data_IF_158466829220
#
_entry.id   IF_158466829220
#
_cell.length_a   1.000
_cell.length_b   1.000
_cell.length_c   1.000
_cell.angle_alpha   90.00
_cell.angle_beta   90.00
_cell.angle_gamma   90.00
#
_symmetry.space_group_name_H-M   'P 1'
#
loop_
_entity.id
_entity.type
_entity.pdbx_description
1 polymer ?
#
# COMPACT_ATOMS: atom_id res chain seq x y z
N UNK A 1 -8.71 6.48 19.56
CA UNK A 1 -7.33 5.47 19.00
C UNK A 1 -8.32 3.90 19.13
N UNK A 2 -8.19 3.30 17.80
CA UNK A 2 -8.52 1.81 18.06
C UNK A 2 -8.08 0.41 18.71
N UNK A 3 -8.47 -0.27 18.29
CA UNK A 3 -7.70 -1.57 18.68
C UNK A 3 -6.84 -2.33 17.80
N UNK A 4 -6.64 -1.99 16.50
CA UNK A 4 -5.70 -2.31 15.90
C UNK A 4 -4.65 -1.31 16.13
N UNK A 5 -4.73 0.06 16.43
CA UNK A 5 -3.55 0.46 17.08
C UNK A 5 -2.65 0.12 18.22
N UNK A 6 -3.51 -0.11 19.07
CA UNK A 6 -3.10 -0.86 20.44
C UNK A 6 -2.39 -1.78 19.89
N UNK A 7 -2.71 -3.39 19.47
CA UNK A 7 -2.60 -4.61 19.21
C UNK A 7 -1.27 -4.45 18.28
N UNK A 8 -1.23 -3.48 17.45
CA UNK A 8 0.34 -2.92 16.60
C UNK A 8 1.32 -2.50 17.56
N UNK A 9 0.77 -1.79 18.53
CA UNK A 9 1.96 -1.37 19.28
C UNK A 9 2.17 -2.28 20.47
N UNK A 10 1.28 -3.23 20.37
CA UNK A 10 2.21 -4.53 21.40
C UNK A 10 2.54 -5.39 20.82
N UNK A 11 2.41 -5.50 19.50
CA UNK A 11 2.73 -6.61 18.70
C UNK A 11 4.21 -5.79 18.21
N UNK A 12 4.34 -4.65 17.46
CA UNK A 12 5.83 -4.28 16.75
C UNK A 12 6.36 -2.70 17.51
N UNK A 13 5.26 -2.51 18.36
CA UNK A 13 5.35 -0.93 18.78
C UNK A 13 6.40 -1.00 19.83
N UNK A 14 6.01 0.14 20.50
CA UNK A 14 6.65 0.75 21.95
C UNK A 14 6.13 0.06 23.26
N UNK A 15 5.14 -0.68 23.21
CA UNK A 15 4.05 -1.49 24.23
C UNK A 15 4.84 -3.25 24.55
N UNK A 16 5.89 -3.26 22.80
CA UNK A 16 6.00 -4.78 22.87
C UNK A 16 6.89 -4.97 23.91
N UNK A 17 7.74 -4.78 25.03
CA UNK A 17 8.41 -5.11 25.98
C UNK A 17 7.55 -5.44 27.30
N UNK A 18 6.59 -4.65 27.59
CA UNK A 18 5.00 -5.01 27.96
C UNK A 18 4.51 -5.76 27.56
N UNK A 19 3.92 -5.92 26.70
CA UNK A 19 2.95 -6.99 26.01
C UNK A 19 3.82 -8.59 25.80
N UNK A 20 5.41 -8.34 26.13
CA UNK A 20 5.86 -9.79 25.74
C UNK A 20 5.47 -11.33 26.45
N UNK A 21 4.90 -11.04 27.68
CA UNK A 21 4.42 -12.30 28.74
C UNK A 21 3.24 -12.99 27.97
N UNK A 22 2.36 -11.28 27.17
CA UNK A 22 0.80 -11.82 26.58
C UNK A 22 0.85 -12.81 25.46
N UNK A 23 0.08 -14.09 25.52
CA UNK A 23 -0.13 -14.26 24.07
C UNK A 23 -1.15 -13.76 22.95
N UNK A 24 -1.02 -13.96 21.72
CA UNK A 24 -1.37 -13.40 20.53
C UNK A 24 -2.92 -13.07 21.04
N UNK A 25 -3.45 -14.03 21.68
CA UNK A 25 -5.67 -13.85 21.89
C UNK A 25 -5.35 -12.96 23.24
N UNK A 26 -4.88 -13.03 24.14
CA UNK A 26 -4.47 -12.11 25.15
C UNK A 26 -4.16 -10.16 24.56
N UNK A 27 -3.38 -10.40 23.86
CA UNK A 27 -3.12 -9.16 23.01
C UNK A 27 -3.83 -8.39 22.67
N UNK A 28 -5.36 -8.70 21.58
CA UNK A 28 -6.21 -8.63 20.90
C UNK A 28 -7.83 -8.77 22.01
N UNK A 29 -7.51 -9.22 22.98
CA UNK A 29 -8.50 -8.87 23.99
C UNK A 29 -8.06 -7.82 24.80
N UNK A 30 -6.73 -7.36 25.59
CA UNK A 30 -6.52 -6.38 25.85
C UNK A 30 -6.63 -4.74 25.07
N UNK A 31 -6.20 -5.27 23.95
CA UNK A 31 -6.75 -4.17 23.22
C UNK A 31 -7.84 -3.71 22.75
N UNK A 32 -8.54 -4.50 22.62
CA UNK A 32 -10.11 -4.34 22.33
C UNK A 32 -10.78 -3.57 23.64
N UNK A 33 -10.55 -4.01 25.24
CA UNK A 33 -11.07 -3.43 26.11
C UNK A 33 -10.02 -2.06 26.43
N UNK A 34 -9.17 -1.82 26.43
CA UNK A 34 -8.62 -0.56 26.42
C UNK A 34 -8.92 0.34 25.44
N UNK A 35 -9.27 0.41 24.23
CA UNK A 35 -10.36 1.09 23.37
C UNK A 35 -11.42 0.79 23.48
N UNK A 36 -12.34 0.43 24.26
CA UNK A 36 -13.55 0.38 24.46
C UNK A 36 -14.11 0.10 23.03
N UNK A 37 -13.53 -1.22 22.48
CA UNK A 37 -14.70 -1.43 21.19
C UNK A 37 -13.90 -3.08 20.95
N UNK A 38 -14.64 -4.10 20.76
CA UNK A 38 -14.67 -5.17 20.53
C UNK A 38 -13.23 -5.33 19.05
N UNK A 39 -12.42 -6.25 19.04
CA UNK A 39 -11.72 -6.48 18.15
C UNK A 39 -12.29 -7.26 16.60
N UNK A 40 -12.71 -6.30 15.78
CA UNK A 40 -13.30 -6.46 14.69
C UNK A 40 -12.33 -7.18 13.27
N UNK A 41 -12.35 -8.17 13.20
CA UNK A 41 -11.19 -8.68 11.41
C UNK A 41 -11.71 -7.77 10.99
N UNK A 42 -10.39 -7.28 9.93
CA UNK A 42 -10.30 -5.82 9.08
C UNK A 42 -10.77 -6.75 7.79
N UNK A 43 -11.97 -5.70 7.59
CA UNK A 43 -12.74 -5.75 6.07
C UNK A 43 -11.46 -6.54 5.67
N UNK A 44 -12.23 -7.86 4.67
CA UNK A 44 -11.43 -8.30 3.83
C UNK A 44 -11.10 -7.07 2.32
N UNK A 45 -9.92 -6.80 2.00
CA UNK A 45 -8.97 -5.70 0.88
C UNK A 45 -10.21 -6.74 -0.66
N UNK A 46 -10.64 -6.14 -1.59
CA UNK A 46 -11.02 -6.81 -2.39
C UNK A 46 -9.99 -7.41 -3.43
N UNK A 47 -10.08 -8.71 -3.64
CA UNK A 47 -8.96 -9.25 -4.32
C UNK A 47 -9.08 -9.07 -5.63
N UNK A 48 -8.41 -8.59 -6.48
CA UNK A 48 -8.60 -9.31 -7.98
C UNK A 48 -8.85 -10.82 -8.01
N UNK A 49 -9.64 -11.28 -9.46
CA UNK A 49 -9.80 -12.47 -9.66
C UNK A 49 -8.57 -13.06 -10.58
N UNK A 50 -7.92 -11.82 -11.32
CA UNK A 50 -6.90 -12.48 -11.90
C UNK A 50 -5.52 -12.26 -11.30
N UNK A 51 -4.55 -13.27 -11.28
CA UNK A 51 -3.40 -12.89 -10.91
C UNK A 51 -2.38 -11.82 -11.84
N UNK A 52 -1.84 -11.02 -11.18
CA UNK A 52 -0.99 -9.89 -11.92
C UNK A 52 -0.54 -10.77 -13.06
N UNK A 53 -0.18 -10.18 -14.45
CA UNK A 53 0.68 -10.35 -15.27
C UNK A 53 2.00 -10.21 -15.37
N UNK A 54 3.28 -10.13 -15.67
CA UNK A 54 4.20 -10.35 -15.52
C UNK A 54 4.48 -8.50 -16.49
N UNK A 55 5.30 -7.66 -15.45
CA UNK A 55 5.42 -6.30 -15.75
C UNK A 55 6.10 -6.12 -16.65
N UNK A 56 5.69 -4.79 -17.50
CA UNK A 56 6.71 -4.15 -18.46
C UNK A 56 7.96 -3.81 -18.21
N UNK A 57 9.16 -4.52 -19.00
CA UNK A 57 10.25 -3.58 -18.65
C UNK A 57 10.54 -2.14 -18.55
N UNK A 58 9.91 -1.75 -19.41
CA UNK A 58 9.24 0.08 -19.52
C UNK A 58 8.36 0.03 -19.53
N UNK A 59 7.87 0.87 -18.98
CA UNK A 59 6.61 2.02 -18.67
C UNK A 59 6.70 3.69 -19.23
N UNK A 60 6.70 3.98 -20.66
CA UNK A 60 6.81 4.92 -20.96
C UNK A 60 5.55 6.37 -20.43
N UNK A 61 4.54 5.76 -20.33
CA UNK A 61 2.95 5.73 -19.49
C UNK A 61 3.11 5.71 -17.99
N UNK A 62 4.02 5.59 -17.29
CA UNK A 62 4.65 5.21 -15.82
C UNK A 62 4.62 6.99 -15.50
N UNK A 63 3.61 7.32 -14.38
CA UNK A 63 4.75 8.45 -13.76
C UNK A 63 5.88 7.89 -13.49
N UNK A 64 7.28 8.70 -14.32
CA UNK A 64 8.44 8.59 -13.87
C UNK A 64 8.52 9.39 -12.58
N UNK A 65 8.81 8.96 -11.30
CA UNK A 65 8.48 9.33 -10.01
C UNK A 65 7.00 9.89 -9.60
N UNK A 66 7.78 10.35 -7.83
CA UNK A 66 6.14 11.41 -7.70
C UNK A 66 6.56 12.89 -7.70
N UNK A 67 6.23 13.13 -8.87
CA UNK A 67 6.73 14.35 -9.98
C UNK A 67 6.40 14.56 -11.00
N UNK A 68 6.17 13.26 -11.70
CA UNK A 68 6.02 13.84 -13.20
C UNK A 68 6.67 13.50 -14.15
N UNK A 69 8.46 14.20 -13.37
CA UNK A 69 9.47 14.51 -14.47
C UNK A 69 10.28 14.85 -13.57
N UNK A 70 11.86 14.74 -14.26
CA UNK A 70 13.12 15.47 -13.51
C UNK A 70 13.14 17.13 -12.76
N UNK A 71 11.92 17.79 -13.16
CA UNK A 71 11.50 19.48 -13.13
C UNK A 71 11.00 18.92 -11.61
N UNK A 72 10.22 17.79 -10.85
CA UNK A 72 9.42 17.36 -9.44
C UNK A 72 8.54 18.87 -9.76
N UNK A 73 7.43 19.06 -10.64
CA UNK A 73 6.83 20.10 -10.41
C UNK A 73 5.31 19.70 -9.85
N UNK A 74 5.09 18.59 -9.39
CA UNK A 74 3.70 17.69 -8.90
C UNK A 74 2.66 18.19 -10.07
N UNK A 75 3.29 18.58 -11.51
CA UNK A 75 1.56 19.01 -12.27
C UNK A 75 1.87 18.08 -13.49
N UNK A 76 0.62 18.08 -13.39
CA UNK A 76 0.34 17.02 -15.10
C UNK A 76 -0.08 17.94 -15.62
N UNK A 77 0.34 18.39 -17.26
CA UNK A 77 -0.64 19.26 -17.88
C UNK A 77 -1.48 18.45 -18.44
N UNK A 78 -2.64 19.98 -18.77
CA UNK A 78 -4.08 19.20 -19.30
C UNK A 78 -4.19 18.55 -20.32
N UNK A 79 -2.81 18.96 -21.13
CA UNK A 79 -2.57 17.87 -22.61
C UNK A 79 -3.12 16.45 -22.14
N UNK A 80 -1.80 16.09 -21.20
CA UNK A 80 -1.34 14.98 -20.75
C UNK A 80 -2.34 14.13 -19.87
N UNK A 81 -3.35 14.89 -19.11
CA UNK A 81 -4.05 14.76 -17.68
C UNK A 81 -5.33 14.52 -18.76
N UNK A 82 -5.84 15.19 -20.04
CA UNK A 82 -6.91 15.29 -20.44
C UNK A 82 -8.35 15.78 -19.83
N UNK A 83 -7.92 16.47 -19.06
CA UNK A 83 -8.45 17.78 -17.74
C UNK A 83 -7.98 18.63 -18.49
N UNK A 84 -9.18 19.75 -18.17
CA UNK A 84 -9.72 21.28 -18.46
C UNK A 84 -10.10 21.73 -17.51
N UNK A 85 -11.04 22.74 -17.71
CA UNK A 85 -12.20 23.65 -16.91
C UNK A 85 -12.97 23.23 -17.69
N UNK A 86 -13.23 22.90 -18.74
CA UNK A 86 -14.58 22.58 -19.14
C UNK A 86 -15.06 20.58 -18.73
N UNK A 87 -14.20 20.04 -18.71
CA UNK A 87 -14.32 18.70 -18.37
C UNK A 87 -14.37 18.52 -17.04
N UNK A 88 -13.98 19.20 -15.85
CA UNK A 88 -13.30 19.15 -14.23
C UNK A 88 -14.77 18.91 -13.77
N UNK A 89 -15.94 19.47 -14.32
CA UNK A 89 -17.33 18.90 -13.47
C UNK A 89 -18.08 18.43 -14.14
N UNK A 90 -17.61 16.90 -14.65
CA UNK A 90 -17.68 15.49 -15.27
C UNK A 90 -17.00 14.99 -14.72
N UNK A 91 -16.12 15.16 -14.13
CA UNK A 91 -15.51 14.11 -12.87
C UNK A 91 -16.47 13.38 -12.32
N UNK A 92 -16.31 11.88 -12.00
CA UNK A 92 -17.04 11.14 -10.91
C UNK A 92 -15.80 10.18 -10.29
N UNK A 93 -15.86 9.47 -9.23
CA UNK A 93 -15.25 8.99 -8.47
C UNK A 93 -15.16 7.54 -9.42
N UNK A 94 -13.94 6.93 -9.53
CA UNK A 94 -13.93 5.72 -10.29
C UNK A 94 -14.09 4.41 -9.11
N UNK A 95 -13.50 4.18 -8.16
CA UNK A 95 -13.12 3.60 -7.21
C UNK A 95 -12.72 4.28 -5.66
N UNK A 96 -12.99 3.46 -5.03
CA UNK A 96 -12.13 3.71 -3.13
C UNK A 96 -11.16 2.90 -2.59
N UNK A 97 -10.20 2.98 -2.66
CA UNK A 97 -9.62 1.93 -1.69
C UNK A 97 -9.13 2.87 0.21
N UNK A 98 -9.41 1.53 0.86
CA UNK A 98 -9.26 1.78 2.36
C UNK A 98 -8.71 1.14 2.70
N UNK A 99 -6.98 1.93 3.40
CA UNK A 99 -6.24 1.34 4.04
C UNK A 99 -6.58 0.32 5.28
N UNK A 100 -6.89 -0.84 5.77
CA UNK A 100 -7.09 -1.41 6.62
C UNK A 100 -6.14 -0.73 7.82
N UNK A 101 -7.07 -0.77 8.70
CA UNK A 101 -6.22 -0.22 10.04
C UNK A 101 -5.29 1.35 9.89
N UNK A 102 -5.36 1.77 8.99
CA UNK A 102 -4.68 2.75 8.57
C UNK A 102 -5.06 4.31 9.24
N UNK A 103 -4.56 5.13 9.48
CA UNK A 103 -5.08 6.23 10.09
C UNK A 103 -5.10 7.13 8.96
N UNK A 104 -4.14 6.95 7.99
CA UNK A 104 -3.09 8.29 7.50
C UNK A 104 -2.59 7.03 5.86
N UNK A 105 -2.94 8.26 4.78
CA UNK A 105 -2.24 7.58 3.82
C UNK A 105 -0.91 8.58 3.57
N UNK A 106 0.16 8.14 3.20
CA UNK A 106 1.58 9.00 3.58
C UNK A 106 2.33 8.52 2.78
N UNK A 107 2.15 7.13 2.11
CA UNK A 107 3.16 6.79 0.58
C UNK A 107 2.68 7.22 -0.26
N UNK A 108 3.83 8.00 -1.13
CA UNK A 108 3.57 8.11 -2.68
C UNK A 108 3.37 6.55 -3.30
N UNK A 109 2.24 7.02 -4.27
CA UNK A 109 1.78 6.22 -5.00
C UNK A 109 3.15 5.87 -6.22
N UNK A 110 3.42 4.86 -6.41
CA UNK A 110 3.86 4.71 -7.82
C UNK A 110 3.08 3.97 -8.75
N UNK A 111 2.45 4.03 -10.06
CA UNK A 111 1.76 3.44 -11.18
C UNK A 111 3.05 3.15 -12.53
N UNK A 112 2.47 1.78 -12.65
CA UNK A 112 3.47 1.07 -13.85
C UNK A 112 2.61 0.01 -14.36
N UNK A 113 2.42 -0.18 -15.52
CA UNK A 113 1.77 -1.35 -16.56
C UNK A 113 0.77 -1.48 -16.17
N UNK A 114 -0.38 -0.79 -15.35
CA UNK A 114 -2.09 -0.67 -15.18
C UNK A 114 -1.99 -1.08 -13.46
N UNK A 115 -0.71 -0.69 -12.95
CA UNK A 115 -0.37 -1.10 -11.57
C UNK A 115 -0.28 -0.35 -10.43
N UNK A 116 -0.80 -0.15 -9.30
CA UNK A 116 -0.53 1.24 -8.61
C UNK A 116 -0.26 0.61 -7.07
N UNK A 117 0.92 0.75 -7.17
CA UNK A 117 2.02 0.69 -5.71
C UNK A 117 1.92 1.28 -4.45
N UNK A 118 1.15 0.85 -3.31
CA UNK A 118 1.44 2.31 -2.33
C UNK A 118 1.46 1.32 -1.14
N UNK A 119 1.75 1.85 0.01
CA UNK A 119 2.33 1.71 0.96
C UNK A 119 1.78 1.94 2.21
N UNK A 120 1.54 1.44 3.64
CA UNK A 120 0.33 1.77 4.63
C UNK A 120 1.30 2.35 5.33
N UNK A 121 0.39 2.80 6.57
CA UNK A 121 0.85 3.35 7.86
C UNK A 121 0.92 2.17 8.37
N UNK A 122 0.58 0.47 8.60
CA UNK A 122 0.37 -0.78 9.22
C UNK A 122 1.59 -1.33 8.62
N UNK A 123 2.30 -0.57 7.55
CA UNK A 123 3.46 -1.83 7.06
C UNK A 123 3.42 -2.47 5.91
N UNK A 124 1.93 -2.71 5.46
CA UNK A 124 1.60 -3.35 4.06
C UNK A 124 1.73 -2.53 3.07
N UNK A 125 2.50 -3.09 1.89
CA UNK A 125 2.18 -2.25 0.55
C UNK A 125 1.27 -3.44 -0.26
N UNK A 126 0.50 -2.63 -1.24
CA UNK A 126 -0.61 -3.00 -2.10
C UNK A 126 -0.17 -3.02 -3.12
N UNK A 127 -0.35 -4.05 -4.57
CA UNK A 127 -0.35 -3.58 -5.90
C UNK A 127 -1.95 -3.52 -6.39
N UNK A 128 -2.56 -2.89 -6.35
CA UNK A 128 -3.72 -2.23 -6.95
C UNK A 128 -4.40 -2.28 -8.23
N UNK A 129 -5.06 -3.38 -9.39
CA UNK A 129 -5.17 -2.83 -10.22
C UNK A 129 -5.89 -1.02 -10.57
N UNK A 130 -5.43 -0.38 -11.62
CA UNK A 130 -5.76 0.91 -11.79
C UNK A 130 -6.67 0.83 -12.02
N UNK A 131 -7.87 0.04 -12.44
CA UNK A 131 -9.16 0.02 -13.24
C UNK A 131 -10.23 -0.32 -12.35
N UNK A 132 -10.29 -1.44 -11.29
CA UNK A 132 -10.65 -1.98 -10.53
C UNK A 132 -10.65 -1.24 -9.20
N UNK A 133 -9.46 -0.88 -8.86
CA UNK A 133 -8.96 -0.59 -7.38
C UNK A 133 -8.88 -2.48 -6.50
N UNK A 134 -9.04 -2.90 -7.30
CA UNK A 134 -8.62 -4.78 -6.29
C UNK A 134 -7.50 -4.53 -6.14
N UNK A 135 -7.09 -5.25 -4.99
CA UNK A 135 -5.60 -5.58 -5.04
C UNK A 135 -5.03 -7.08 -5.56
N UNK A 136 -4.17 -7.30 -6.29
CA UNK A 136 -3.69 -8.16 -6.84
C UNK A 136 -2.85 -8.95 -5.85
N UNK A 137 -2.15 -8.68 -5.24
CA UNK A 137 -1.27 -8.95 -3.92
C UNK A 137 -1.11 -8.14 -3.09
N UNK A 138 -0.89 -8.46 -1.62
CA UNK A 138 -0.52 -7.44 -0.47
C UNK A 138 0.92 -7.87 -0.46
N UNK A 139 1.41 -7.34 0.71
CA UNK A 139 3.10 -7.68 0.92
C UNK A 139 3.18 -7.12 2.34
N UNK A 140 3.61 -7.43 3.53
CA UNK A 140 3.59 -7.07 4.95
C UNK A 140 5.05 -6.73 5.09
N UNK A 141 5.06 -5.60 4.98
CA UNK A 141 7.15 -4.72 5.07
C UNK A 141 7.45 -4.94 6.83
N UNK A 142 6.24 -5.00 7.87
CA UNK A 142 6.70 -5.20 9.09
C UNK A 142 7.33 -3.91 9.98
N UNK A 143 6.76 -2.76 9.08
CA UNK A 143 6.67 -1.31 9.71
C UNK A 143 6.34 -0.53 8.78
N UNK A 144 5.58 0.70 9.03
CA UNK A 144 5.31 1.38 8.59
C UNK A 144 6.07 2.30 7.39
N UNK A 145 5.42 2.11 5.98
CA UNK A 145 6.09 2.34 4.75
C UNK A 145 5.29 4.04 4.13
N UNK A 146 6.47 4.72 4.83
CA UNK A 146 5.76 6.37 4.84
C UNK A 146 6.71 6.92 3.19
N UNK A 147 7.86 6.19 2.69
CA UNK A 147 8.23 6.41 1.32
C UNK A 147 7.55 6.50 0.19
N UNK A 148 8.13 7.40 -0.56
CA UNK A 148 7.67 6.06 -1.90
C UNK A 148 9.02 5.47 -2.45
N UNK A 149 7.95 4.22 -3.24
CA UNK A 149 8.46 2.75 -4.18
C UNK A 149 8.86 3.44 -5.70
N UNK A 150 9.80 2.78 -5.61
CA UNK A 150 11.00 2.84 -7.06
C UNK A 150 10.59 1.44 -7.58
N UNK A 151 10.22 1.40 -9.22
CA UNK A 151 10.48 0.17 -9.86
C UNK A 151 11.75 0.77 -10.53
N UNK A 152 12.69 -0.48 -10.51
CA UNK A 152 13.75 -0.72 -11.06
C UNK A 152 13.64 -1.93 -12.29
N UNK A 153 13.71 -1.77 -13.65
CA UNK A 153 13.31 -2.56 -14.20
C UNK A 153 14.60 -3.06 -14.44
N UNK A 154 14.93 -4.47 -14.66
CA UNK A 154 16.31 -4.91 -14.35
C UNK A 154 16.51 -6.31 -14.49
N UNK A 155 16.75 -7.06 -15.65
CA UNK A 155 17.22 -8.50 -15.25
C UNK A 155 18.72 -8.41 -14.44
N UNK A 156 18.69 -8.22 -13.04
CA UNK A 156 19.63 -9.10 -12.34
C UNK A 156 19.93 -10.39 -12.92
N UNK A 157 21.51 -10.67 -12.74
CA UNK A 157 22.26 -11.83 -13.50
C UNK A 157 20.98 -13.47 -12.44
N UNK A 158 20.30 -13.89 -12.73
CA UNK A 158 19.74 -15.21 -12.09
C UNK A 158 21.24 -16.01 -12.15
N UNK A 159 21.85 -15.82 -10.77
CA UNK A 159 23.25 -16.32 -10.03
C UNK A 159 22.52 -17.55 -10.46
N UNK A 160 23.88 -18.52 -10.55
CA UNK A 160 23.82 -19.90 -10.55
C UNK A 160 23.02 -20.74 -9.02
N UNK A 161 22.22 -21.96 -9.07
CA UNK A 161 21.27 -22.06 -7.80
C UNK A 161 22.95 -22.26 -6.95
N UNK A 162 23.36 -22.40 -5.69
CA UNK A 162 24.14 -23.35 -4.92
C UNK A 162 22.82 -23.21 -3.71
N UNK A 163 22.42 -24.67 -3.54
CA UNK A 163 21.89 -24.90 -2.51
C UNK A 163 23.54 -25.28 -1.65
N UNK A 164 23.72 -24.53 -0.43
CA UNK A 164 24.41 -25.35 0.82
C UNK A 164 23.81 -25.99 1.99
N UNK A 165 23.79 -26.77 1.97
CA UNK A 165 23.21 -27.50 3.03
C UNK A 165 24.47 -27.33 4.29
#
# INVERSE_FOLDING_TARGET
MGADTLLNAMNNGVMRAQASALSATEREVLAGFLAGEAMVPPKPILACAEPIGALADSDAAAMQGWGGNAKNHRHSDGAVAGLDRNNVDQLALKWVFAYPGALRARSQPLVHDGVIFVGSQSGDIYALDLESGCAHWTYSAGAEVRSSLSCRSGAGPRGPGTLHG
#
